data_IF_444134596933
#
_entry.id   IF_444134596933
#
_cell.length_a   1.000
_cell.length_b   1.000
_cell.length_c   1.000
_cell.angle_alpha   90.00
_cell.angle_beta   90.00
_cell.angle_gamma   90.00
#
_symmetry.space_group_name_H-M   'P 1'
#
loop_
_entity.id
_entity.type
_entity.pdbx_description
1 polymer ?
#
# COMPACT_ATOMS: atom_id res chain seq x y z
N UNK A 1 2.49 22.57 21.67
CA UNK A 1 3.28 22.54 20.75
C UNK A 1 2.84 21.34 20.00
N UNK A 2 2.14 20.46 18.93
CA UNK A 2 2.45 19.77 18.43
C UNK A 2 4.06 19.34 17.31
N UNK A 3 4.94 18.88 17.51
CA UNK A 3 6.58 19.10 17.54
C UNK A 3 6.54 18.27 16.16
N UNK A 4 5.70 17.90 15.22
CA UNK A 4 5.72 17.65 13.90
C UNK A 4 4.20 17.88 13.13
N UNK A 5 4.58 18.54 11.88
CA UNK A 5 3.45 18.26 11.30
C UNK A 5 2.91 17.19 10.16
N UNK A 6 1.60 17.16 9.76
CA UNK A 6 0.93 15.71 9.44
C UNK A 6 1.96 15.31 8.03
N UNK A 7 2.48 16.43 7.36
CA UNK A 7 3.43 16.22 5.98
C UNK A 7 4.62 15.87 6.75
N UNK A 8 5.19 15.89 7.91
CA UNK A 8 6.14 15.07 8.57
C UNK A 8 5.82 14.06 8.79
N UNK A 9 5.40 14.01 9.33
CA UNK A 9 4.57 12.44 9.83
C UNK A 9 4.48 11.47 8.35
N UNK A 10 3.86 11.97 7.75
CA UNK A 10 3.67 11.34 6.01
C UNK A 10 5.00 10.84 5.40
N UNK A 11 5.74 11.87 5.48
CA UNK A 11 7.16 11.63 4.85
C UNK A 11 8.10 10.59 5.57
N UNK A 12 8.08 10.46 6.90
CA UNK A 12 8.62 9.96 7.88
C UNK A 12 8.22 8.41 7.54
N UNK A 13 6.72 8.07 7.48
CA UNK A 13 6.16 6.87 7.35
C UNK A 13 6.20 6.47 6.17
N UNK A 14 6.56 7.29 4.49
CA UNK A 14 7.48 6.80 3.19
C UNK A 14 8.16 6.23 3.27
N UNK A 15 9.17 7.11 4.13
CA UNK A 15 10.52 6.80 4.19
C UNK A 15 11.02 5.49 4.97
N UNK A 16 10.02 5.41 6.40
CA UNK A 16 10.18 3.67 6.89
C UNK A 16 10.16 2.52 6.37
N UNK A 17 9.18 2.54 5.10
CA UNK A 17 8.52 1.72 4.34
C UNK A 17 9.89 1.48 3.07
N UNK A 18 9.93 2.37 2.72
CA UNK A 18 11.64 2.03 1.77
C UNK A 18 12.66 1.68 2.43
N UNK A 19 12.91 2.22 3.70
CA UNK A 19 14.21 1.71 3.83
C UNK A 19 14.21 0.21 4.80
N UNK A 20 12.77 -0.65 4.65
CA UNK A 20 13.04 -1.89 5.32
C UNK A 20 13.59 -3.15 4.42
N UNK A 21 14.47 -3.58 5.30
CA UNK A 21 15.35 -4.60 4.90
C UNK A 21 15.12 -5.29 3.55
N UNK A 22 13.29 -5.85 3.84
CA UNK A 22 13.07 -5.88 2.35
C UNK A 22 11.91 -5.35 2.06
N UNK A 23 11.26 -5.64 0.96
CA UNK A 23 10.33 -4.45 -0.02
C UNK A 23 8.95 -5.28 1.22
N UNK A 24 7.74 -4.36 1.40
CA UNK A 24 6.97 -5.02 2.12
C UNK A 24 6.19 -5.51 1.02
N UNK A 25 6.39 -5.61 0.16
CA UNK A 25 5.97 -6.38 -1.21
C UNK A 25 7.10 -7.00 -1.65
N UNK A 26 7.89 -8.37 -1.42
CA UNK A 26 8.67 -8.93 -2.25
C UNK A 26 8.33 -9.09 -3.63
N UNK A 27 9.72 -9.02 -4.50
CA UNK A 27 9.97 -9.46 -5.59
C UNK A 27 9.43 -10.50 -6.32
N UNK A 28 9.52 -11.54 -5.64
CA UNK A 28 8.41 -12.94 -6.12
C UNK A 28 7.31 -12.47 -5.47
N UNK A 29 6.72 -11.96 -4.64
CA UNK A 29 4.53 -11.55 -4.71
C UNK A 29 4.46 -11.05 -5.44
N UNK A 30 5.23 -9.79 -5.96
CA UNK A 30 5.18 -9.05 -7.41
C UNK A 30 5.38 -9.60 -8.37
N UNK A 31 5.97 -10.60 -8.96
CA UNK A 31 5.97 -11.18 -9.77
C UNK A 31 5.24 -12.13 -10.22
N UNK A 32 4.61 -12.73 -9.22
CA UNK A 32 3.58 -13.91 -8.82
C UNK A 32 1.98 -13.19 -9.40
N UNK A 33 1.83 -11.82 -9.19
CA UNK A 33 1.00 -11.13 -9.17
C UNK A 33 0.83 -10.97 -11.18
N UNK A 34 1.84 -10.82 -11.80
CA UNK A 34 2.12 -10.32 -12.81
C UNK A 34 2.70 -11.56 -14.02
N UNK A 35 3.28 -12.82 -13.32
CA UNK A 35 3.47 -13.74 -14.03
C UNK A 35 2.95 -14.47 -15.03
N UNK A 36 1.33 -14.27 -14.97
CA UNK A 36 0.50 -14.65 -16.19
C UNK A 36 0.20 -13.53 -17.11
N UNK A 37 0.87 -14.46 -18.38
CA UNK A 37 0.71 -13.38 -19.79
C UNK A 37 -0.72 -13.32 -20.28
N UNK A 38 -1.56 -13.45 -19.21
CA UNK A 38 -3.21 -13.11 -19.40
C UNK A 38 -3.51 -11.88 -19.13
N UNK A 39 -2.40 -11.00 -18.45
CA UNK A 39 -2.44 -9.57 -18.14
C UNK A 39 -3.96 -8.67 -18.81
N UNK A 40 -4.66 -9.15 -19.93
CA UNK A 40 -5.27 -7.95 -20.79
C UNK A 40 -6.53 -7.86 -20.33
N UNK A 41 -6.78 -8.89 -19.60
CA UNK A 41 -8.60 -8.60 -19.13
C UNK A 41 -8.95 -9.51 -17.81
N UNK A 42 -8.54 -8.95 -16.54
CA UNK A 42 -8.86 -10.00 -15.67
C UNK A 42 -10.43 -9.07 -14.90
N UNK A 43 -11.20 -10.65 -14.59
CA UNK A 43 -12.70 -9.85 -14.04
C UNK A 43 -11.88 -9.39 -12.84
N UNK A 44 -12.80 -8.78 -11.43
CA UNK A 44 -12.48 -8.42 -10.55
C UNK A 44 -12.43 -9.77 -9.94
N UNK A 45 -13.11 -11.00 -9.72
CA UNK A 45 -12.67 -11.99 -9.27
C UNK A 45 -11.59 -12.37 -9.32
N UNK A 46 -10.66 -12.64 -10.68
CA UNK A 46 -9.21 -13.33 -10.88
C UNK A 46 -8.17 -11.89 -9.97
N UNK A 47 -8.89 -10.87 -9.61
CA UNK A 47 -7.82 -9.93 -9.31
C UNK A 47 -8.20 -10.18 -8.10
N UNK A 48 -9.47 -10.43 -7.16
CA UNK A 48 -9.52 -10.88 -5.72
C UNK A 48 -8.74 -11.91 -5.22
N UNK A 49 -8.82 -13.07 -6.14
CA UNK A 49 -8.27 -13.87 -5.73
C UNK A 49 -6.50 -14.66 -5.73
N UNK A 50 -6.22 -13.32 -6.67
CA UNK A 50 -4.88 -13.08 -6.73
C UNK A 50 -4.25 -12.24 -5.27
N UNK A 51 -4.90 -11.11 -5.07
CA UNK A 51 -4.80 -10.64 -3.70
C UNK A 51 -4.71 -11.43 -2.55
N UNK A 52 -5.73 -11.95 -2.64
CA UNK A 52 -5.88 -13.00 -1.12
C UNK A 52 -4.57 -14.30 -1.53
N UNK A 53 -4.50 -14.75 -2.42
CA UNK A 53 -2.92 -15.71 -2.32
C UNK A 53 -1.76 -15.20 -1.90
N UNK A 54 -1.65 -13.46 -2.61
CA UNK A 54 -0.67 -12.83 -2.28
C UNK A 54 -0.62 -12.56 -0.40
N UNK A 55 -1.25 -12.25 -0.16
CA UNK A 55 -1.73 -12.33 1.54
C UNK A 55 -1.95 -13.26 2.57
N UNK A 56 -1.99 -14.37 1.95
CA UNK A 56 -1.74 -15.97 2.36
C UNK A 56 -0.14 -15.79 2.60
N UNK A 57 0.68 -16.21 1.48
CA UNK A 57 2.04 -16.13 0.83
C UNK A 57 2.99 -15.29 1.41
N UNK A 58 2.72 -14.00 2.11
CA UNK A 58 3.17 -13.07 2.93
C UNK A 58 3.72 -13.39 3.91
N UNK A 59 5.04 -13.08 4.81
CA UNK A 59 5.08 -13.38 6.27
C UNK A 59 3.74 -12.31 7.01
N UNK A 60 3.40 -13.16 8.07
CA UNK A 60 2.18 -12.53 8.37
C UNK A 60 2.26 -10.93 9.21
N UNK A 61 3.14 -10.69 9.41
CA UNK A 61 3.46 -9.26 10.29
C UNK A 61 3.40 -8.30 8.79
N UNK A 62 4.43 -8.23 8.25
CA UNK A 62 4.20 -7.58 6.59
C UNK A 62 2.82 -7.80 6.37
N UNK A 63 2.03 -8.80 6.60
CA UNK A 63 0.50 -9.00 5.35
C UNK A 63 0.02 -8.07 6.46
N UNK A 64 -0.26 -7.91 7.70
CA UNK A 64 -0.81 -7.23 8.57
C UNK A 64 -0.35 -5.59 8.78
N UNK A 65 0.85 -5.31 8.32
CA UNK A 65 1.43 -3.91 7.62
C UNK A 65 0.81 -3.66 6.95
N UNK A 66 0.73 -4.00 5.45
CA UNK A 66 -0.03 -3.82 4.20
C UNK A 66 -1.46 -3.67 4.66
N UNK A 67 -1.91 -5.17 5.08
CA UNK A 67 -4.14 -4.56 5.04
C UNK A 67 -3.87 -3.25 6.17
N UNK A 68 -3.03 -2.96 6.99
CA UNK A 68 -3.52 -1.85 7.79
C UNK A 68 -3.19 -0.55 7.26
N UNK A 69 -1.91 -0.48 6.11
CA UNK A 69 -1.92 0.60 5.60
C UNK A 69 -3.11 0.48 4.57
N UNK A 70 -3.85 -0.36 3.65
CA UNK A 70 -4.44 -0.23 2.71
C UNK A 70 -5.73 -0.27 3.52
N UNK A 71 -6.70 -0.65 4.79
CA UNK A 71 -7.30 0.42 4.99
C UNK A 71 -7.45 1.51 5.67
N UNK A 72 -6.38 1.91 5.81
CA UNK A 72 -6.25 3.36 6.41
C UNK A 72 -6.14 4.23 5.32
N UNK A 73 -5.69 4.02 3.84
CA UNK A 73 -5.83 4.55 2.42
C UNK A 73 -7.46 4.75 2.33
N UNK A 74 -7.99 3.52 2.65
CA UNK A 74 -9.19 3.03 2.15
C UNK A 74 -10.26 4.42 2.93
N UNK A 75 -10.19 4.44 4.05
CA UNK A 75 -10.71 5.80 4.94
C UNK A 75 -10.00 7.21 4.84
N UNK A 76 -8.79 7.83 3.98
CA UNK A 76 -8.41 8.60 3.14
C UNK A 76 -8.81 8.47 1.93
N UNK A 77 -9.79 7.79 1.32
CA UNK A 77 -10.30 7.89 -0.08
C UNK A 77 -11.56 8.22 -0.11
N UNK A 78 -12.76 8.03 1.53
CA UNK A 78 -14.12 8.67 1.52
C UNK A 78 -14.23 9.80 1.15
N UNK A 79 -14.73 10.23 0.23
CA UNK A 79 -15.57 11.15 -0.14
C UNK A 79 -15.85 12.71 0.64
N UNK A 80 -15.57 12.76 1.95
CA UNK A 80 -15.15 13.93 3.06
C UNK A 80 -13.56 13.91 3.15
N UNK A 81 -13.26 13.04 3.08
CA UNK A 81 -11.91 13.32 3.01
C UNK A 81 -10.88 13.93 1.84
N UNK A 82 -11.46 12.76 1.22
CA UNK A 82 -10.89 12.56 -0.26
C UNK A 82 -11.03 14.50 -0.50
N UNK A 83 -12.28 14.85 -0.50
CA UNK A 83 -12.79 16.98 -0.63
C UNK A 83 -11.48 17.66 -0.07
N UNK A 84 -10.71 16.89 1.01
CA UNK A 84 -10.13 18.53 1.68
C UNK A 84 -8.40 17.83 1.39
N UNK A 85 -8.45 16.42 1.25
CA UNK A 85 -6.86 15.94 0.78
C UNK A 85 -6.65 16.06 -0.95
N UNK A 86 -7.36 16.02 -1.63
CA UNK A 86 -7.87 15.87 -2.86
C UNK A 86 -6.52 14.54 -3.71
N UNK A 87 -6.37 13.58 -2.44
CA UNK A 87 -6.29 12.05 -2.88
C UNK A 87 -7.08 11.38 -2.74
N UNK A 88 -6.93 10.32 -3.93
CA UNK A 88 -7.81 9.82 -4.62
C UNK A 88 -7.22 8.41 -4.55
N UNK A 89 -7.46 7.31 -4.60
CA UNK A 89 -6.93 5.93 -4.67
C UNK A 89 -5.66 5.74 -5.74
N UNK A 90 -5.84 6.23 -6.85
CA UNK A 90 -5.06 6.54 -7.59
C UNK A 90 -3.87 7.60 -7.27
N UNK A 91 -4.16 8.25 -6.87
CA UNK A 91 -2.94 9.16 -6.27
C UNK A 91 -2.35 8.44 -5.15
N UNK A 92 -3.22 7.98 -4.15
CA UNK A 92 -2.18 7.36 -3.40
C UNK A 92 -1.10 6.08 -3.64
N UNK A 93 -1.66 5.57 -4.87
CA UNK A 93 -1.22 4.70 -5.45
C UNK A 93 0.02 5.01 -6.09
N UNK A 94 0.27 6.18 -6.69
CA UNK A 94 1.24 6.68 -7.13
C UNK A 94 2.39 7.02 -6.52
N UNK A 95 2.13 7.39 -5.29
CA UNK A 95 3.00 7.96 -3.76
C UNK A 95 3.87 6.85 -3.33
N UNK A 96 2.66 6.04 -3.02
CA UNK A 96 3.48 5.05 -2.28
C UNK A 96 3.71 3.59 -2.68
N UNK A 97 3.33 3.21 -4.06
CA UNK A 97 4.24 2.13 -4.76
C UNK A 97 5.62 1.95 -4.61
N UNK A 98 6.57 2.99 -5.37
CA UNK A 98 7.39 2.95 -4.74
C UNK A 98 8.13 2.91 -3.61
N UNK A 99 7.59 2.96 -2.89
CA UNK A 99 7.98 2.34 -1.31
C UNK A 99 7.48 1.13 -0.73
N UNK A 100 6.41 0.52 -1.35
CA UNK A 100 5.92 -0.63 -0.90
C UNK A 100 6.64 -1.52 -1.76
N UNK A 101 7.22 -1.59 -3.19
CA UNK A 101 7.58 -2.27 -3.99
C UNK A 101 9.40 -2.29 -4.04
N UNK A 102 10.05 -3.03 -3.97
CA UNK A 102 11.39 -2.53 -4.48
C UNK A 102 11.84 -4.08 -5.20
N UNK A 103 12.18 -3.09 -6.81
CA UNK A 103 13.28 -3.87 -7.65
C UNK A 103 14.53 -4.15 -6.96
N UNK A 104 14.56 -5.25 -6.98
CA UNK A 104 15.86 -5.95 -6.56
C UNK A 104 17.00 -5.71 -8.06
N UNK A 105 16.03 -5.95 -9.06
CA UNK A 105 16.42 -6.21 -10.61
C UNK A 105 16.94 -4.71 -10.97
N UNK A 106 18.45 -4.77 -11.97
CA UNK A 106 19.15 -3.69 -12.14
C UNK A 106 18.38 -3.80 -13.37
N UNK A 107 17.35 -3.23 -13.94
CA UNK A 107 16.68 -3.22 -15.71
C UNK A 107 16.54 -2.70 -16.28
N UNK A 108 16.97 -2.42 -17.88
CA UNK A 108 16.76 -1.36 -18.63
C UNK A 108 15.86 0.02 -17.90
N UNK A 109 15.94 0.96 -18.74
CA UNK A 109 15.05 2.06 -18.94
C UNK A 109 13.94 2.20 -19.06
N UNK A 110 13.77 1.42 -20.29
CA UNK A 110 12.03 1.35 -20.78
C UNK A 110 11.40 0.12 -19.88
N UNK A 111 12.08 -0.84 -19.15
CA UNK A 111 11.67 -1.98 -18.53
C UNK A 111 10.97 -1.25 -17.19
N UNK A 112 11.36 -0.17 -16.10
CA UNK A 112 11.51 0.76 -15.50
C UNK A 112 10.09 1.88 -15.74
N UNK A 113 9.97 2.15 -16.66
CA UNK A 113 8.56 2.61 -16.90
C UNK A 113 7.30 1.31 -16.74
N UNK A 114 7.30 -0.01 -17.37
CA UNK A 114 6.21 -0.20 -17.37
C UNK A 114 6.21 -1.03 -16.14
N UNK A 115 7.06 -1.59 -15.11
CA UNK A 115 7.06 -2.06 -13.95
C UNK A 115 6.55 -0.85 -12.98
N UNK A 116 6.78 0.74 -13.17
CA UNK A 116 6.06 1.45 -12.00
C UNK A 116 4.87 1.64 -12.46
N UNK A 117 4.12 1.42 -13.65
CA UNK A 117 3.10 1.10 -13.77
C UNK A 117 2.13 0.29 -13.37
N UNK A 118 2.77 -1.14 -13.65
CA UNK A 118 2.38 -2.51 -12.97
C UNK A 118 2.16 -2.27 -11.25
N UNK A 119 3.37 -0.89 -10.30
CA UNK A 119 3.10 -1.54 -9.29
C UNK A 119 2.28 -0.39 -8.81
N UNK A 120 2.10 0.57 -9.32
CA UNK A 120 0.94 1.89 -9.24
C UNK A 120 -0.48 0.56 -9.59
N UNK A 121 -0.91 0.28 -10.51
CA UNK A 121 -2.06 -0.67 -10.86
C UNK A 121 -2.19 -1.96 -9.83
N UNK A 122 -0.98 -2.61 -9.39
CA UNK A 122 -1.14 -3.67 -8.63
C UNK A 122 -1.81 -3.00 -7.06
N UNK A 123 -1.20 -2.02 -6.75
CA UNK A 123 -1.23 -1.47 -4.90
C UNK A 123 -3.22 -0.66 -5.45
N UNK A 124 -3.01 -0.52 -6.65
CA UNK A 124 -4.28 0.28 -6.48
C UNK A 124 -5.68 -0.98 -6.91
N UNK A 125 -5.30 -2.29 -7.09
CA UNK A 125 -5.80 -2.57 -7.06
C UNK A 125 -5.91 -3.46 -5.67
N UNK A 126 -4.95 -3.46 -4.64
CA UNK A 126 -5.14 -4.23 -3.35
C UNK A 126 -6.04 -3.06 -2.59
N UNK A 127 -6.35 -1.80 -3.03
CA UNK A 127 -6.27 -0.60 -2.23
C UNK A 127 -8.18 -0.68 -2.49
N UNK A 128 -8.71 -1.63 -3.92
CA UNK A 128 -9.52 -1.61 -4.12
C UNK A 128 -10.33 -2.98 -3.65
N UNK A 129 -9.82 -4.13 -3.29
CA UNK A 129 -10.01 -5.26 -3.27
C UNK A 129 -10.01 -5.84 -2.25
N UNK A 130 -9.05 -5.62 -1.66
CA UNK A 130 -8.28 -6.19 -0.19
C UNK A 130 -9.22 -6.10 1.04
N UNK A 131 -9.35 -7.38 1.58
CA UNK A 131 -10.61 -7.41 2.84
C UNK A 131 -9.70 -6.92 3.88
N UNK A 132 -10.12 -6.05 4.68
CA UNK A 132 -9.34 -5.18 5.73
C UNK A 132 -10.91 -5.42 7.04
N UNK A 133 -11.73 -5.80 6.95
CA UNK A 133 -12.74 -5.63 8.04
C UNK A 133 -11.92 -6.84 8.94
N UNK A 134 -11.51 -7.46 9.40
CA UNK A 134 -10.79 -8.15 10.69
C UNK A 134 -9.44 -7.35 11.18
N UNK A 135 -9.27 -6.41 10.23
CA UNK A 135 -8.11 -5.47 11.36
C UNK A 135 -8.64 -4.46 11.81
N UNK A 136 -8.08 -4.44 13.05
CA UNK A 136 -8.60 -3.36 14.42
C UNK A 136 -7.86 -1.97 14.23
N UNK A 137 -8.59 -1.17 14.35
CA UNK A 137 -8.10 0.34 14.62
C UNK A 137 -6.94 0.30 16.17
N UNK A 138 -5.82 0.45 16.13
CA UNK A 138 -5.53 0.43 17.65
C UNK A 138 -6.16 1.48 18.50
N UNK A 139 -6.80 1.09 19.22
CA UNK A 139 -7.34 2.10 20.59
C UNK A 139 -5.95 2.64 21.32
N UNK A 140 -5.54 3.49 21.13
CA UNK A 140 -4.83 4.46 21.58
C UNK A 140 -5.58 5.55 22.28
N UNK A 141 -4.91 4.90 24.08
CA UNK A 141 -5.50 5.68 25.12
C UNK A 141 -4.36 6.79 24.96
N UNK A 142 -5.02 7.73 24.75
CA UNK A 142 -3.87 8.76 25.54
C UNK A 142 -5.05 9.33 26.83
N UNK A 143 -3.81 9.35 27.57
CA UNK A 143 -4.22 10.06 28.90
C UNK A 143 -3.92 11.53 28.84
N UNK A 144 -4.97 12.46 28.52
CA UNK A 144 -4.86 13.71 28.42
C UNK A 144 -5.04 14.13 29.90
N UNK A 145 -4.56 14.28 30.70
CA UNK A 145 -4.56 14.83 32.43
C UNK A 145 -3.47 15.21 32.91
N UNK A 146 -2.36 15.92 32.04
CA UNK A 146 -1.28 16.57 32.32
C UNK A 146 -0.77 17.77 32.18
N UNK A 147 -1.60 18.33 31.30
CA UNK A 147 -1.30 19.28 30.30
C UNK A 147 -2.61 20.77 30.66
N UNK A 148 -3.35 20.78 31.64
CA UNK A 148 -4.38 22.23 31.61
C UNK A 148 -3.58 22.90 32.51
#
# INVERSE_FOLDING_TARGET
>A
MEKFSAIDVAALFKNWLKILPKALISSELYDMFYDDSSVIIRSDTCIIAKINKITEEMNPLYSYVLRFLVKFIKKMCLQDIMAKTKMNKLNYSIVLSPNIFQSHKMVRNSDNIFRTTNQINMFNSLIAHCDVSDIEWPVIKYNISNHL
#
